data_IF_578706411206
#
_entry.id   IF_578706411206
#
_cell.length_a   1.000
_cell.length_b   1.000
_cell.length_c   1.000
_cell.angle_alpha   90.00
_cell.angle_beta   90.00
_cell.angle_gamma   90.00
#
_symmetry.space_group_name_H-M   'P 1'
#
loop_
_entity.id
_entity.type
_entity.pdbx_description
1 polymer ?
#
# COMPACT_ATOMS: atom_id res chain seq x y z
N UNK A 1 -26.93 36.62 5.19
CA UNK A 1 -26.09 36.59 4.73
C UNK A 1 -24.86 35.83 5.01
N UNK A 2 -24.43 36.54 6.87
CA UNK A 2 -23.17 35.63 7.51
C UNK A 2 -23.33 34.14 7.25
N UNK A 3 -24.48 33.88 8.19
CA UNK A 3 -25.32 32.38 8.33
C UNK A 3 -25.15 31.20 7.29
N UNK A 4 -25.50 32.37 5.73
CA UNK A 4 -25.64 31.11 5.01
C UNK A 4 -24.19 30.89 4.06
N UNK A 5 -23.57 31.81 4.43
CA UNK A 5 -22.06 31.75 4.36
C UNK A 5 -21.35 30.79 5.35
N UNK A 6 -21.76 30.79 6.60
CA UNK A 6 -20.91 29.66 7.40
C UNK A 6 -21.51 28.49 7.23
N UNK A 7 -22.93 28.28 6.78
CA UNK A 7 -23.48 26.93 6.54
C UNK A 7 -22.99 26.23 5.31
N UNK A 8 -22.32 26.86 4.48
CA UNK A 8 -21.27 26.19 3.15
C UNK A 8 -20.28 26.01 3.61
N UNK A 9 -19.32 26.45 4.45
CA UNK A 9 -18.56 26.17 4.64
C UNK A 9 -17.86 25.00 5.62
N UNK A 10 -19.47 24.63 6.32
CA UNK A 10 -19.41 23.15 7.22
C UNK A 10 -19.74 21.97 5.79
N UNK A 11 -20.08 22.34 5.22
CA UNK A 11 -20.37 21.36 4.44
C UNK A 11 -19.70 20.59 3.11
N UNK A 12 -18.53 21.71 3.35
CA UNK A 12 -17.04 21.07 2.82
C UNK A 12 -15.84 20.43 3.68
N UNK A 13 -16.12 20.19 5.11
CA UNK A 13 -15.72 19.35 6.09
C UNK A 13 -15.83 17.81 6.39
N UNK A 14 -16.95 17.21 5.18
CA UNK A 14 -17.83 16.59 5.14
C UNK A 14 -16.90 15.06 4.08
N UNK A 15 -16.59 15.98 2.99
CA UNK A 15 -15.84 15.16 1.76
C UNK A 15 -14.27 14.90 2.48
N UNK A 16 -13.80 15.22 3.67
CA UNK A 16 -12.56 14.75 3.72
C UNK A 16 -12.19 13.18 3.92
N UNK A 17 -11.63 13.15 3.05
CA UNK A 17 -11.43 11.50 3.51
C UNK A 17 -10.82 11.12 4.58
N UNK A 18 -11.08 10.00 5.33
CA UNK A 18 -10.71 9.35 6.28
C UNK A 18 -10.05 8.00 6.00
N UNK A 19 -8.80 8.02 5.73
CA UNK A 19 -7.94 7.10 5.26
C UNK A 19 -7.56 5.98 7.00
N UNK A 20 -8.62 4.87 6.37
CA UNK A 20 -8.76 3.90 7.47
C UNK A 20 -7.16 3.10 7.69
N UNK A 21 -6.91 3.86 9.04
CA UNK A 21 -4.74 2.97 8.98
C UNK A 21 -5.10 1.86 9.90
N UNK A 22 -5.82 0.64 9.46
CA UNK A 22 -6.52 -0.44 10.57
C UNK A 22 -6.61 -1.18 9.61
N UNK A 23 -5.46 -2.29 8.84
CA UNK A 23 -5.54 -3.58 7.79
C UNK A 23 -3.83 -3.98 7.54
N UNK A 24 -4.04 -5.13 8.09
CA UNK A 24 -3.08 -5.87 7.55
C UNK A 24 -2.91 -5.87 6.01
N UNK A 25 -1.82 -5.90 5.50
CA UNK A 25 -1.70 -5.71 4.07
C UNK A 25 -2.48 -6.28 3.36
N UNK A 26 -3.37 -5.83 2.48
CA UNK A 26 -4.38 -6.59 1.77
C UNK A 26 -3.02 -6.85 0.16
N UNK A 27 -3.26 -8.89 0.41
CA UNK A 27 -2.20 -9.17 -0.33
C UNK A 27 -3.37 -9.44 -1.60
N UNK A 28 -2.96 -9.24 -2.58
CA UNK A 28 -3.26 -9.31 -4.06
C UNK A 28 -2.72 -10.39 -4.63
N UNK A 29 -3.48 -11.17 -5.72
CA UNK A 29 -2.01 -11.82 -7.26
C UNK A 29 -2.07 -10.46 -7.63
N UNK A 30 -1.33 -10.82 -8.72
CA UNK A 30 0.01 -9.82 -9.19
C UNK A 30 0.83 -9.00 -8.26
N UNK A 31 0.99 -7.88 -8.43
CA UNK A 31 2.56 -6.72 -7.94
C UNK A 31 1.58 -6.55 -6.66
N UNK A 32 2.53 -6.50 -5.43
CA UNK A 32 2.34 -6.18 -3.95
C UNK A 32 3.75 -5.66 -3.19
N UNK A 33 3.44 -3.84 -3.24
CA UNK A 33 4.62 -3.28 -2.83
C UNK A 33 4.63 -3.00 -1.22
N UNK A 34 5.72 -3.54 -0.94
CA UNK A 34 6.20 -3.53 0.86
C UNK A 34 7.83 -2.33 1.10
N UNK A 35 7.60 -1.84 2.27
CA UNK A 35 8.99 -1.30 2.64
C UNK A 35 9.05 -2.18 4.17
N UNK A 36 10.86 -2.65 4.26
CA UNK A 36 11.39 -2.93 5.52
C UNK A 36 12.40 -2.02 5.92
N UNK A 37 12.80 -2.09 7.00
CA UNK A 37 13.98 -1.36 7.84
C UNK A 37 15.28 -2.40 8.39
N UNK A 38 15.99 -2.13 7.31
CA UNK A 38 17.13 -3.30 7.45
C UNK A 38 18.86 -2.17 7.64
N UNK A 39 19.01 -2.46 9.06
CA UNK A 39 20.42 -1.99 9.25
C UNK A 39 19.64 -0.01 9.58
N UNK A 40 18.72 0.25 10.02
CA UNK A 40 18.18 1.74 10.11
C UNK A 40 17.85 2.19 9.25
N UNK A 41 17.77 1.85 7.50
CA UNK A 41 17.56 2.01 6.12
C UNK A 41 16.18 1.08 5.81
N UNK A 42 14.72 1.95 5.14
CA UNK A 42 14.22 1.63 4.56
C UNK A 42 14.38 1.13 3.12
N UNK A 43 14.26 -0.05 3.09
CA UNK A 43 13.72 -0.51 1.80
C UNK A 43 12.51 -0.94 0.94
N UNK A 44 12.45 -0.70 0.01
CA UNK A 44 11.23 -0.66 -0.72
C UNK A 44 11.63 -2.33 -1.73
N UNK A 45 10.54 -3.30 -1.74
CA UNK A 45 10.53 -4.33 -2.66
C UNK A 45 8.73 -5.06 -2.83
N UNK A 46 9.23 -5.48 -4.14
CA UNK A 46 7.96 -5.98 -4.14
C UNK A 46 7.71 -7.53 -4.23
N UNK A 47 6.65 -7.93 -4.12
CA UNK A 47 6.09 -9.19 -4.03
C UNK A 47 5.03 -9.62 -5.07
N UNK A 48 5.53 -10.32 -6.18
CA UNK A 48 4.46 -10.90 -7.12
C UNK A 48 4.03 -12.30 -6.78
N UNK A 49 2.59 -12.54 -6.05
CA UNK A 49 2.06 -13.31 -6.02
C UNK A 49 0.89 -13.86 -7.40
N UNK A 50 1.24 -14.90 -7.96
CA UNK A 50 0.91 -15.87 -8.61
C UNK A 50 -0.45 -15.91 -8.82
N UNK A 51 -1.07 -16.00 -9.95
CA UNK A 51 -3.22 -16.51 -9.74
C UNK A 51 -2.96 -17.76 -8.93
N UNK A 52 -3.89 -17.79 -8.12
CA UNK A 52 -4.44 -19.16 -7.64
C UNK A 52 -3.79 -19.30 -6.50
N UNK A 53 -2.24 -19.16 -6.13
CA UNK A 53 -1.51 -19.08 -5.04
C UNK A 53 -2.50 -18.87 -3.85
N UNK A 54 -2.79 -20.18 -2.64
CA UNK A 54 -2.99 -20.19 -1.73
C UNK A 54 -2.34 -20.45 -0.90
N UNK A 55 -2.23 -19.51 0.68
CA UNK A 55 -1.57 -19.63 1.79
C UNK A 55 -1.54 -21.15 2.47
N UNK A 56 -1.70 -22.16 2.32
CA UNK A 56 -1.68 -23.59 2.60
C UNK A 56 -0.90 -24.26 1.75
N UNK A 57 -0.43 -23.85 0.29
CA UNK A 57 0.57 -24.73 -0.43
C UNK A 57 1.63 -23.80 -0.33
N UNK A 58 3.00 -24.39 0.67
CA UNK A 58 4.27 -24.33 0.09
C UNK A 58 5.01 -24.12 -1.05
N UNK A 59 5.35 -23.27 -1.64
CA UNK A 59 6.08 -23.04 -3.15
C UNK A 59 7.53 -22.15 -2.89
N UNK A 60 8.28 -22.83 -3.78
CA UNK A 60 9.40 -22.27 -3.72
C UNK A 60 9.22 -20.12 -3.97
N UNK A 61 10.58 -19.61 -3.35
CA UNK A 61 10.24 -18.40 -3.52
C UNK A 61 11.38 -18.01 -4.29
N UNK A 62 11.04 -16.53 -5.69
CA UNK A 62 12.49 -17.16 -6.49
C UNK A 62 12.69 -15.19 -6.05
N UNK A 63 13.81 -14.57 -5.87
CA UNK A 63 14.62 -13.26 -5.21
C UNK A 63 14.88 -12.74 -6.68
N UNK A 64 13.99 -11.83 -6.90
CA UNK A 64 14.67 -11.12 -8.20
C UNK A 64 15.76 -9.72 -8.16
N UNK A 65 16.76 -9.75 -8.43
CA UNK A 65 18.15 -8.58 -7.84
C UNK A 65 17.86 -8.04 -9.04
N UNK A 66 18.09 -6.99 -8.93
CA UNK A 66 18.24 -5.82 -10.21
C UNK A 66 19.92 -5.67 -10.39
N UNK A 67 20.25 -5.01 -11.33
CA UNK A 67 21.68 -4.87 -11.38
C UNK A 67 22.30 -3.10 -11.46
N UNK A 68 22.94 -2.58 -11.62
CA UNK A 68 23.57 -1.32 -10.73
C UNK A 68 22.19 -0.51 -11.91
N UNK A 69 22.19 0.86 -10.45
CA UNK A 69 21.08 1.77 -11.47
C UNK A 69 19.48 1.17 -11.86
N UNK A 70 19.43 -0.23 -11.69
CA UNK A 70 18.12 -0.32 -11.85
C UNK A 70 17.43 -0.44 -10.28
N UNK A 71 16.04 -0.51 -10.55
CA UNK A 71 14.72 -0.32 -9.61
C UNK A 71 14.06 -1.58 -9.54
N UNK A 72 13.13 -1.77 -8.86
CA UNK A 72 12.00 -2.80 -8.90
C UNK A 72 10.76 -2.95 -7.82
#
# INVERSE_FOLDING_TARGET
MKAVLLSFATLFLLFGCTKNDGNNPEITYGKNDFTTTVDGIEREYIVSVPQGYDAKTNIPVVFMLHGTGGDG
#
